data_IF_756982860312
#
_entry.id   IF_756982860312
#
_cell.length_a   1.000
_cell.length_b   1.000
_cell.length_c   1.000
_cell.angle_alpha   90.00
_cell.angle_beta   90.00
_cell.angle_gamma   90.00
#
_symmetry.space_group_name_H-M   'P 1'
#
loop_
_entity.id
_entity.type
_entity.pdbx_description
1 polymer ?
#
# COMPACT_ATOMS: atom_id res chain seq x y z
N UNK A 1 -35.94 15.44 -47.47
CA UNK A 1 -36.24 14.43 -46.86
C UNK A 1 -35.48 13.97 -45.92
N UNK A 2 -34.02 14.60 -46.09
CA UNK A 2 -33.58 13.66 -45.64
C UNK A 2 -32.60 14.59 -43.87
N UNK A 3 -33.13 15.60 -43.84
CA UNK A 3 -32.59 16.43 -42.96
C UNK A 3 -32.78 16.36 -41.21
N UNK A 4 -34.31 15.58 -41.36
CA UNK A 4 -35.23 15.25 -40.58
C UNK A 4 -34.54 14.29 -40.00
N UNK A 5 -33.76 13.10 -40.72
CA UNK A 5 -32.74 11.48 -40.01
C UNK A 5 -31.95 11.89 -39.39
N UNK A 6 -30.86 13.45 -39.60
CA UNK A 6 -29.75 13.48 -39.30
C UNK A 6 -29.78 14.45 -37.89
N UNK A 7 -30.87 14.95 -37.66
CA UNK A 7 -31.91 15.30 -36.23
C UNK A 7 -31.66 14.45 -35.19
N UNK A 8 -32.01 13.32 -35.31
CA UNK A 8 -32.64 12.53 -34.17
C UNK A 8 -31.46 11.11 -34.43
N UNK A 9 -30.25 11.11 -35.08
CA UNK A 9 -28.90 10.05 -34.77
C UNK A 9 -28.51 11.15 -33.47
N UNK A 10 -28.99 11.21 -32.47
CA UNK A 10 -28.29 11.53 -31.43
C UNK A 10 -27.96 10.03 -30.81
N UNK A 11 -26.76 9.63 -30.54
CA UNK A 11 -26.70 8.18 -29.89
C UNK A 11 -28.01 8.51 -29.04
N UNK A 12 -28.77 7.24 -28.97
CA UNK A 12 -29.43 7.06 -27.96
C UNK A 12 -28.73 6.24 -26.58
N UNK A 13 -28.57 6.89 -25.69
CA UNK A 13 -27.86 5.93 -24.55
C UNK A 13 -28.35 4.83 -24.21
N UNK A 14 -27.74 3.51 -23.64
CA UNK A 14 -28.52 2.45 -24.00
C UNK A 14 -28.62 2.39 -22.22
N UNK A 15 -29.70 2.19 -21.63
CA UNK A 15 -29.85 1.84 -20.19
C UNK A 15 -28.72 1.21 -19.64
N UNK A 16 -27.63 0.50 -20.34
CA UNK A 16 -26.62 0.02 -19.52
C UNK A 16 -25.53 1.28 -19.96
N UNK A 17 -25.34 2.07 -20.39
CA UNK A 17 -24.57 2.87 -20.68
C UNK A 17 -24.55 4.32 -19.58
N UNK A 18 -26.25 4.43 -19.49
CA UNK A 18 -26.62 5.16 -18.27
C UNK A 18 -26.49 4.67 -17.17
N UNK A 19 -26.24 3.74 -16.89
CA UNK A 19 -26.00 2.60 -15.41
C UNK A 19 -24.68 3.38 -15.14
N UNK A 20 -23.94 2.97 -16.36
CA UNK A 20 -22.24 3.22 -15.94
C UNK A 20 -22.25 4.71 -16.01
N UNK A 21 -22.65 5.65 -16.25
CA UNK A 21 -22.29 7.08 -15.81
C UNK A 21 -23.11 7.39 -14.55
N UNK A 22 -23.40 7.10 -14.14
CA UNK A 22 -24.56 6.82 -12.54
C UNK A 22 -23.38 6.05 -12.00
N UNK A 23 -22.51 5.21 -11.96
CA UNK A 23 -21.82 4.56 -11.27
C UNK A 23 -20.30 5.30 -11.01
N UNK A 24 -20.11 5.72 -12.04
CA UNK A 24 -19.04 6.64 -12.12
C UNK A 24 -19.18 7.42 -11.33
N UNK A 25 -20.36 8.38 -11.46
CA UNK A 25 -20.50 9.67 -10.27
C UNK A 25 -21.06 9.29 -9.12
N UNK A 26 -21.06 7.84 -8.95
CA UNK A 26 -21.47 7.64 -7.48
C UNK A 26 -20.09 7.10 -6.68
N UNK A 27 -18.99 6.52 -7.91
CA UNK A 27 -17.97 5.84 -7.24
C UNK A 27 -16.96 7.09 -7.14
N UNK A 28 -17.02 8.67 -8.40
CA UNK A 28 -16.37 9.95 -7.63
C UNK A 28 -16.63 10.69 -6.44
N UNK A 29 -18.35 10.44 -5.81
CA UNK A 29 -18.89 11.64 -5.18
C UNK A 29 -18.27 10.40 -3.85
N UNK A 30 -18.35 9.27 -3.60
CA UNK A 30 -18.05 8.45 -2.22
C UNK A 30 -16.21 8.95 -2.34
N UNK A 31 -15.37 8.89 -3.26
CA UNK A 31 -14.02 8.75 -3.25
C UNK A 31 -13.74 10.17 -2.55
N UNK A 32 -14.47 11.42 -2.89
CA UNK A 32 -14.10 12.17 -2.82
C UNK A 32 -14.23 12.97 -1.32
N UNK A 33 -15.50 12.12 -1.02
CA UNK A 33 -16.30 12.34 0.49
C UNK A 33 -15.69 11.80 1.36
N UNK A 34 -15.04 10.90 1.26
CA UNK A 34 -13.98 10.01 1.94
C UNK A 34 -12.47 10.58 2.38
N UNK A 35 -12.26 11.59 1.15
CA UNK A 35 -11.06 12.34 0.83
C UNK A 35 -11.05 13.88 2.26
N UNK A 36 -12.44 14.29 1.60
CA UNK A 36 -13.22 15.26 2.88
C UNK A 36 -13.09 14.55 4.29
N UNK A 37 -13.52 13.72 4.41
CA UNK A 37 -13.43 13.05 6.02
C UNK A 37 -12.72 12.70 6.50
N UNK A 38 -11.45 12.95 5.72
CA UNK A 38 -10.36 11.81 6.19
C UNK A 38 -9.71 13.21 6.91
N UNK A 39 -9.62 14.44 5.75
CA UNK A 39 -9.32 15.63 6.24
C UNK A 39 -9.69 16.49 7.76
N UNK A 40 -11.23 16.18 7.91
CA UNK A 40 -11.81 16.88 8.55
C UNK A 40 -11.59 15.71 9.88
N UNK A 41 -10.91 14.79 9.78
CA UNK A 41 -10.62 14.23 11.14
C UNK A 41 -11.76 12.74 11.63
N UNK A 42 -12.06 12.39 10.54
CA UNK A 42 -13.71 11.89 10.52
C UNK A 42 -13.17 10.41 9.70
N UNK A 43 -11.85 9.61 10.61
CA UNK A 43 -11.75 8.50 10.30
C UNK A 43 -13.32 7.41 9.56
N UNK A 44 -13.88 7.29 10.50
CA UNK A 44 -15.07 5.71 10.26
C UNK A 44 -15.93 6.21 9.40
N UNK A 45 -15.95 7.52 9.34
CA UNK A 45 -16.74 8.26 7.70
C UNK A 45 -16.20 7.71 6.96
N UNK A 46 -14.66 8.59 6.67
CA UNK A 46 -14.17 7.75 5.56
C UNK A 46 -13.61 6.47 4.93
N UNK A 47 -13.59 5.54 5.65
CA UNK A 47 -13.82 4.33 5.60
C UNK A 47 -15.24 4.10 5.11
N UNK A 48 -16.11 4.47 5.63
CA UNK A 48 -17.67 4.08 4.66
C UNK A 48 -17.57 4.53 3.35
N UNK A 49 -17.35 5.52 3.40
CA UNK A 49 -17.08 6.64 1.96
C UNK A 49 -16.02 5.76 1.12
N UNK A 50 -15.19 5.35 1.52
CA UNK A 50 -14.40 4.60 0.44
C UNK A 50 -14.71 3.40 0.44
N UNK A 51 -15.20 2.38 0.86
CA UNK A 51 -15.44 0.85 0.89
C UNK A 51 -16.84 1.26 -0.25
N UNK A 52 -17.78 1.99 0.51
CA UNK A 52 -18.98 2.16 -0.67
C UNK A 52 -18.28 2.87 -2.38
N UNK A 53 -17.22 3.70 -2.31
CA UNK A 53 -16.78 3.76 -3.44
C UNK A 53 -16.63 2.55 -4.22
N UNK A 54 -15.41 1.69 -3.98
CA UNK A 54 -14.74 0.30 -3.67
C UNK A 54 -15.55 -0.49 -3.95
N UNK A 55 -16.95 -0.76 -3.79
CA UNK A 55 -18.05 -1.56 -4.08
C UNK A 55 -18.54 -1.35 -5.66
N UNK A 56 -18.55 -0.01 -5.99
CA UNK A 56 -18.66 0.35 -7.15
C UNK A 56 -17.22 0.02 -8.24
N UNK A 57 -15.99 0.33 -7.76
CA UNK A 57 -15.36 0.50 -8.96
C UNK A 57 -14.10 0.37 -7.86
N UNK A 58 -13.30 -0.76 -8.51
CA UNK A 58 -12.28 -1.30 -8.13
C UNK A 58 -11.02 0.14 -8.03
N UNK A 59 -10.21 0.64 -7.35
CA UNK A 59 -9.46 1.25 -7.97
C UNK A 59 -8.10 1.63 -6.55
N UNK A 60 -6.82 1.27 -7.38
CA UNK A 60 -5.40 1.33 -6.96
C UNK A 60 -5.61 2.48 -5.77
N UNK A 61 -5.50 3.35 -6.34
CA UNK A 61 -5.40 4.71 -5.43
C UNK A 61 -6.71 4.77 -4.53
N UNK A 62 -8.18 4.56 -4.37
CA UNK A 62 -9.09 4.45 -3.61
C UNK A 62 -8.40 3.37 -2.56
N UNK A 63 -7.68 2.32 -2.51
CA UNK A 63 -7.35 1.23 -2.24
C UNK A 63 -6.37 1.91 -1.25
N UNK A 64 -5.61 2.43 -1.61
CA UNK A 64 -4.23 3.23 -0.92
C UNK A 64 -4.84 4.04 -0.04
N UNK A 65 -5.82 4.53 -0.52
CA UNK A 65 -6.21 5.68 0.77
C UNK A 65 -6.80 5.14 2.23
N UNK A 66 -8.08 4.03 1.60
CA UNK A 66 -8.44 2.99 2.65
C UNK A 66 -7.20 2.19 3.45
N UNK A 67 -6.26 1.91 2.59
CA UNK A 67 -5.31 0.85 3.61
C UNK A 67 -4.37 1.78 4.54
N UNK A 68 -4.43 2.65 4.20
CA UNK A 68 -3.68 4.03 5.00
C UNK A 68 -4.51 3.87 6.37
N UNK A 69 -5.45 4.48 6.10
CA UNK A 69 -6.86 4.53 7.46
C UNK A 69 -6.33 3.15 8.01
N UNK A 70 -7.00 2.44 7.67
CA UNK A 70 -6.65 1.11 8.44
C UNK A 70 -5.64 1.11 9.11
N UNK A 71 -4.22 1.33 8.27
CA UNK A 71 -3.33 1.28 9.41
C UNK A 71 -3.20 1.91 10.69
N UNK A 72 -3.99 3.58 10.03
CA UNK A 72 -3.79 4.59 11.01
C UNK A 72 -4.52 4.40 12.28
N UNK A 73 -6.16 3.16 11.86
CA UNK A 73 -6.84 2.73 12.95
C UNK A 73 -6.31 1.80 14.09
N UNK A 74 -5.14 0.86 13.55
CA UNK A 74 -5.33 -0.73 13.94
C UNK A 74 -5.41 -1.66 13.50
N UNK A 75 -6.07 -1.38 12.82
CA UNK A 75 -7.04 -2.68 11.47
C UNK A 75 -5.86 -3.04 10.93
N UNK A 76 -4.53 -4.06 10.95
CA UNK A 76 -3.93 -3.76 10.56
C UNK A 76 -4.04 -5.36 9.58
N UNK A 77 -5.26 -6.20 10.01
CA UNK A 77 -5.70 -7.24 9.25
C UNK A 77 -6.31 -6.90 7.80
N UNK A 78 -7.43 -5.88 7.95
CA UNK A 78 -7.60 -5.10 6.86
C UNK A 78 -7.17 -4.40 5.89
N UNK A 79 -5.65 -3.60 6.48
CA UNK A 79 -5.00 -3.09 5.65
C UNK A 79 -3.95 -4.22 4.83
N UNK A 80 -3.57 -5.41 5.28
CA UNK A 80 -3.01 -6.07 4.77
C UNK A 80 -3.53 -7.29 3.47
N UNK A 81 -5.11 -7.16 4.06
CA UNK A 81 -5.82 -7.63 2.97
C UNK A 81 -5.87 -6.66 1.52
N UNK A 82 -6.12 -5.40 1.72
CA UNK A 82 -6.17 -4.52 0.60
C UNK A 82 -4.64 -4.19 -0.36
N UNK A 83 -3.55 -4.14 0.74
CA UNK A 83 -2.43 -4.08 0.06
C UNK A 83 -2.18 -5.45 -0.78
N UNK A 84 -2.56 -6.72 -0.23
CA UNK A 84 -2.35 -7.71 -1.35
C UNK A 84 -2.94 -8.02 -2.27
N UNK A 85 -3.93 -6.96 -2.38
CA UNK A 85 -4.67 -6.47 -3.44
C UNK A 85 -4.01 -5.90 -4.43
N UNK A 86 -4.23 -5.05 -3.81
CA UNK A 86 -2.65 -3.63 -4.68
C UNK A 86 -1.63 -4.46 -5.32
N UNK A 87 -1.11 -4.83 -4.53
CA UNK A 87 0.40 -5.71 -5.08
C UNK A 87 -0.15 -6.34 -6.39
N UNK A 88 -0.92 -7.01 -6.22
CA UNK A 88 -1.69 -8.06 -7.22
C UNK A 88 -2.20 -7.29 -8.67
N UNK A 89 -2.88 -6.26 -8.44
CA UNK A 89 -3.42 -4.90 -9.50
C UNK A 89 -2.48 -4.84 -10.31
N UNK A 90 -1.30 -3.80 -9.29
CA UNK A 90 -0.31 -3.22 -10.10
C UNK A 90 1.03 -3.49 -9.04
N UNK A 91 1.83 -4.91 -9.78
CA UNK A 91 2.68 -5.81 -9.56
C UNK A 91 4.24 -4.64 -9.47
N UNK A 92 4.26 -3.29 -9.72
CA UNK A 92 5.52 -2.72 -9.90
C UNK A 92 5.54 -1.25 -9.55
N UNK A 93 4.90 -1.44 -8.05
CA UNK A 93 4.48 -0.39 -7.34
C UNK A 93 5.40 -0.18 -5.97
N UNK A 94 6.51 -0.26 -5.59
CA UNK A 94 7.56 -0.45 -4.72
C UNK A 94 7.05 0.04 -3.54
N UNK A 95 6.25 1.53 -3.24
CA UNK A 95 5.63 1.62 -2.20
C UNK A 95 4.45 0.60 -1.52
N UNK A 96 3.93 0.54 -2.58
CA UNK A 96 2.78 -1.36 -1.91
C UNK A 96 3.46 -1.99 -0.93
N UNK A 97 4.58 -2.91 -1.55
CA UNK A 97 5.39 -3.71 -0.81
C UNK A 97 6.29 -2.89 0.45
N UNK A 98 6.97 -1.78 0.63
CA UNK A 98 7.23 -1.72 1.80
C UNK A 98 5.97 -0.80 2.78
N UNK A 99 4.66 -0.38 2.24
CA UNK A 99 3.81 -0.58 3.32
C UNK A 99 3.43 -2.04 4.16
N UNK A 100 3.13 -2.93 2.73
CA UNK A 100 2.86 -4.20 3.42
C UNK A 100 3.47 -5.14 4.11
N UNK A 101 4.98 -4.92 3.77
CA UNK A 101 6.20 -4.95 4.64
C UNK A 101 6.35 -4.39 6.02
N UNK A 102 5.48 -3.64 6.63
CA UNK A 102 5.77 -2.70 7.57
C UNK A 102 4.40 -3.13 8.32
N UNK A 103 3.57 -3.40 7.78
CA UNK A 103 2.02 -4.22 8.42
C UNK A 103 2.45 -5.40 8.90
N UNK A 104 3.27 -5.96 8.00
CA UNK A 104 3.74 -7.61 8.45
C UNK A 104 4.29 -7.50 9.74
N UNK A 105 5.12 -5.97 9.66
CA UNK A 105 6.28 -6.06 11.61
C UNK A 105 5.20 -6.10 11.87
N UNK A 106 4.21 -5.39 11.80
CA UNK A 106 3.30 -4.93 12.99
C UNK A 106 2.70 -6.50 13.59
N UNK A 107 2.45 -6.98 12.33
CA UNK A 107 1.69 -8.66 13.10
C UNK A 107 2.93 -9.28 13.28
N UNK A 108 3.82 -9.26 13.39
CA UNK A 108 5.20 -9.88 13.82
C UNK A 108 5.26 -11.45 12.57
N UNK A 109 4.55 -11.13 11.64
CA UNK A 109 4.99 -11.87 10.35
C UNK A 109 6.03 -11.53 9.39
N UNK A 110 7.49 -12.07 9.89
CA UNK A 110 8.27 -11.93 9.37
C UNK A 110 8.96 -12.59 8.38
N UNK A 111 8.00 -13.46 8.12
CA UNK A 111 8.79 -14.07 6.70
C UNK A 111 7.77 -13.54 5.62
N UNK A 112 6.59 -13.23 5.69
CA UNK A 112 5.99 -12.35 5.03
C UNK A 112 6.35 -10.99 4.42
N UNK A 113 6.90 -10.20 6.27
CA UNK A 113 7.67 -8.86 5.70
C UNK A 113 9.14 -8.91 4.74
N UNK A 114 9.85 -10.79 4.93
CA UNK A 114 10.55 -10.37 4.03
C UNK A 114 10.45 -10.67 2.84
N UNK A 115 9.60 -11.24 2.58
CA UNK A 115 8.82 -11.62 0.85
C UNK A 115 8.46 -10.09 0.34
N UNK A 116 7.78 -9.18 0.93
CA UNK A 116 7.40 -7.86 0.64
C UNK A 116 8.96 -7.13 0.53
N UNK A 117 9.50 -7.07 1.07
CA UNK A 117 10.63 -6.57 0.99
C UNK A 117 11.39 -6.88 -0.14
N UNK A 118 11.74 -8.52 -0.41
CA UNK A 118 12.26 -8.83 -1.56
C UNK A 118 11.53 -8.56 -2.82
N UNK A 119 10.33 -8.32 -2.60
CA UNK A 119 9.66 -7.45 -3.82
C UNK A 119 10.04 -6.61 -4.15
N UNK A 120 9.77 -5.67 -3.33
CA UNK A 120 10.07 -4.22 -3.12
C UNK A 120 12.02 -3.68 -4.24
N UNK A 121 13.06 -4.68 -3.78
CA UNK A 121 13.85 -4.93 -3.79
C UNK A 121 13.80 -5.24 -5.00
N UNK A 122 13.59 -6.54 -5.98
CA UNK A 122 12.76 -6.64 -6.85
C UNK A 122 12.95 -5.52 -7.95
N UNK A 123 12.15 -4.68 -7.56
CA UNK A 123 11.56 -3.48 -8.49
C UNK A 123 12.87 -2.63 -8.28
N UNK A 124 13.08 -1.82 -7.04
CA UNK A 124 14.48 -1.22 -6.98
C UNK A 124 15.37 -1.06 -5.74
N UNK A 125 16.13 -2.23 -6.98
CA UNK A 125 17.36 -2.64 -6.14
C UNK A 125 18.27 -1.94 -5.56
N UNK A 126 18.55 -0.43 -5.64
CA UNK A 126 18.81 0.53 -4.62
C UNK A 126 17.81 1.05 -3.65
N UNK A 127 16.86 0.63 -3.19
CA UNK A 127 16.32 1.12 -2.11
C UNK A 127 16.32 0.96 -0.86
N UNK A 128 16.86 2.08 0.11
CA UNK A 128 17.95 1.66 1.05
C UNK A 128 16.71 1.35 2.45
N UNK A 129 15.05 1.71 2.36
CA UNK A 129 14.15 1.63 3.21
C UNK A 129 13.76 0.02 2.85
N UNK A 130 13.79 -0.65 1.94
CA UNK A 130 13.35 -2.15 1.48
C UNK A 130 14.62 -3.01 2.26
N UNK A 131 15.93 -2.26 1.55
CA UNK A 131 17.09 -3.23 2.78
C UNK A 131 16.96 -3.52 4.07
N UNK A 132 16.53 -2.04 4.73
CA UNK A 132 16.57 -1.82 6.26
C UNK A 132 15.10 -2.79 6.33
N UNK A 133 13.74 -2.69 6.13
CA UNK A 133 13.10 -3.48 6.81
C UNK A 133 13.42 -5.46 6.34
N UNK A 134 13.69 -5.76 5.39
CA UNK A 134 14.68 -6.51 4.95
C UNK A 134 15.97 -7.10 6.53
N UNK A 135 16.43 -6.30 6.69
CA UNK A 135 17.45 -6.42 8.24
C UNK A 135 15.97 -6.56 9.23
N UNK A 136 15.05 -6.21 9.47
CA UNK A 136 14.23 -6.09 10.70
C UNK A 136 13.75 -7.41 10.38
N UNK A 137 13.39 -7.84 9.34
CA UNK A 137 12.70 -9.59 9.04
C UNK A 137 13.49 -10.52 9.29
N UNK A 138 14.64 -10.00 9.58
CA UNK A 138 15.65 -10.86 9.70
C UNK A 138 16.39 -10.67 11.06
N UNK A 139 15.93 -10.06 11.96
CA UNK A 139 16.05 -9.68 13.23
C UNK A 139 15.16 -10.17 14.43
N UNK A 140 13.39 -10.37 13.71
CA UNK A 140 12.30 -10.67 14.17
C UNK A 140 12.65 -12.33 13.71
N UNK A 141 13.26 -12.83 13.20
CA UNK A 141 13.97 -14.07 13.01
C UNK A 141 14.91 -14.86 13.70
N UNK A 142 15.66 -13.80 14.69
CA UNK A 142 16.79 -14.18 15.51
C UNK A 142 18.08 -14.42 14.79
N UNK A 143 18.02 -13.96 13.46
CA UNK A 143 19.55 -13.78 12.32
C UNK A 143 20.21 -13.01 12.40
N UNK A 144 20.60 -12.23 13.49
CA UNK A 144 21.78 -11.42 13.65
C UNK A 144 22.57 -11.27 12.29
N UNK A 145 23.50 -12.29 12.03
CA UNK A 145 24.15 -12.37 10.75
C UNK A 145 23.34 -11.28 9.79
N UNK A 146 22.37 -12.21 9.27
CA UNK A 146 21.62 -11.60 8.24
C UNK A 146 21.26 -10.40 8.32
N UNK A 147 20.79 -9.83 9.39
CA UNK A 147 20.61 -8.48 9.76
C UNK A 147 21.41 -7.58 9.38
N UNK A 148 22.76 -8.01 10.29
CA UNK A 148 23.67 -6.98 9.86
C UNK A 148 24.03 -6.71 8.58
N UNK A 149 24.10 -7.68 7.53
CA UNK A 149 24.56 -7.90 6.26
C UNK A 149 23.11 -7.17 5.45
N UNK A 150 22.15 -7.27 5.45
CA UNK A 150 21.01 -6.41 5.14
C UNK A 150 21.12 -4.52 5.62
N UNK A 151 21.37 -4.46 6.51
CA UNK A 151 21.34 -3.20 7.27
C UNK A 151 22.72 -2.51 6.94
N UNK A 152 23.96 -3.18 6.50
CA UNK A 152 25.00 -2.67 5.97
C UNK A 152 24.69 -2.24 4.49
N UNK A 153 24.21 -3.09 3.75
CA UNK A 153 23.54 -2.96 2.71
C UNK A 153 22.44 -1.24 3.17
N UNK A 154 21.71 -1.05 3.69
CA UNK A 154 20.92 0.18 3.68
C UNK A 154 22.05 1.17 4.17
N UNK A 155 22.88 0.98 4.44
CA UNK A 155 23.67 2.14 5.50
C UNK A 155 24.76 2.58 4.65
N UNK A 156 24.65 1.56 3.41
CA UNK A 156 25.89 2.20 1.62
C UNK A 156 25.13 2.42 1.24
N UNK A 157 23.97 2.46 1.03
CA UNK A 157 22.73 2.95 -0.16
C UNK A 157 22.04 4.62 0.84
N UNK A 158 22.25 4.56 1.89
CA UNK A 158 21.68 5.75 2.81
C UNK A 158 22.39 5.90 4.13
N UNK A 159 23.43 6.65 3.80
CA UNK A 159 24.78 6.86 4.60
C UNK A 159 24.21 7.58 6.12
N UNK A 160 23.32 8.20 5.96
CA UNK A 160 22.82 9.09 7.11
C UNK A 160 21.63 8.18 7.31
N UNK A 161 21.65 6.87 7.58
CA UNK A 161 20.62 6.11 7.64
C UNK A 161 20.53 5.42 9.24
N UNK A 162 19.43 6.46 10.42
CA UNK A 162 20.42 6.53 11.68
C UNK A 162 19.85 4.75 12.41
N UNK A 163 18.01 4.71 11.86
CA UNK A 163 17.91 3.27 12.44
C UNK A 163 18.44 2.26 11.86
N UNK A 164 19.14 2.16 10.91
CA UNK A 164 19.89 1.18 10.26
C UNK A 164 20.80 0.62 11.19
N UNK A 165 21.43 1.97 11.56
CA UNK A 165 22.84 2.16 11.92
C UNK A 165 22.16 1.69 13.59
N UNK A 166 21.61 2.17 14.23
CA UNK A 166 20.92 2.24 15.65
C UNK A 166 20.57 0.36 15.71
N UNK A 167 19.67 -0.36 14.72
CA UNK A 167 19.23 -1.80 14.67
C UNK A 167 20.57 -2.69 14.38
N UNK A 168 21.81 -1.97 14.01
CA UNK A 168 22.70 -2.91 13.33
C UNK A 168 23.53 -2.95 14.99
N UNK A 169 23.65 -1.76 15.43
CA UNK A 169 24.95 -1.93 16.52
C UNK A 169 23.92 -2.54 17.54
N UNK A 170 23.04 -2.77 17.57
CA UNK A 170 21.77 -4.08 18.89
C UNK A 170 22.30 -5.25 18.11
N UNK A 171 21.92 -5.92 16.97
CA UNK A 171 22.40 -6.80 16.57
C UNK A 171 24.19 -7.40 16.38
N UNK A 172 24.98 -5.95 16.33
CA UNK A 172 26.49 -6.47 16.83
C UNK A 172 26.71 -6.45 18.64
N UNK A 173 25.91 -6.38 18.82
CA UNK A 173 25.88 -6.46 20.60
C UNK A 173 25.49 -7.51 21.14
N UNK A 174 24.19 -8.24 20.13
CA UNK A 174 23.91 -9.60 20.42
C UNK A 174 24.93 -9.99 20.11
N UNK A 175 25.17 -10.41 19.24
CA UNK A 175 26.27 -11.37 18.68
C UNK A 175 28.16 -11.78 19.95
N UNK A 176 27.85 -10.13 19.98
CA UNK A 176 29.27 -10.35 20.91
C UNK A 176 29.01 -11.43 22.69
N UNK A 177 28.02 -11.00 22.72
CA UNK A 177 26.98 -11.88 24.36
C UNK A 177 27.16 -13.18 24.36
N UNK A 178 27.88 -14.24 22.92
CA UNK A 178 27.44 -15.22 22.35
C UNK A 178 29.16 -15.44 22.68
#
# INVERSE_FOLDING_TARGET
PNFFKSFFSGKSETPESEKQKNDQKNFEIFKYDGLRAQRMGRPDYAVKCFTEALAIQEEFETMGYLSQLYIQMGETAKARELLEKMAAMEPDVTSTFLTLANVCFIQEDYQAMEEAANKAIAIEEGNAVAHYLLGKARKGQDDDLMTIAHLTKAITLKDDFIEARLLRAEALMNLKQI
#
